data_IF_782111011132
#
_entry.id   IF_782111011132
#
_cell.length_a   1.000
_cell.length_b   1.000
_cell.length_c   1.000
_cell.angle_alpha   90.00
_cell.angle_beta   90.00
_cell.angle_gamma   90.00
#
_symmetry.space_group_name_H-M   'P 1'
#
loop_
_entity.id
_entity.type
_entity.pdbx_description
1 polymer ?
#
# COMPACT_ATOMS: atom_id res chain seq x y z
N UNK A 1 5.52 -12.60 6.97
CA UNK A 1 6.65 -11.83 6.86
C UNK A 1 7.11 -12.20 5.48
N UNK A 2 7.66 -11.25 4.67
CA UNK A 2 7.70 -11.07 3.39
C UNK A 2 9.98 -12.16 2.99
N UNK A 3 9.82 -12.57 1.89
CA UNK A 3 11.08 -13.26 2.12
C UNK A 3 12.26 -12.49 1.00
N UNK A 4 12.18 -11.30 1.01
CA UNK A 4 13.11 -10.08 -0.12
C UNK A 4 14.17 -10.60 -0.28
N UNK A 5 15.19 -11.25 0.89
CA UNK A 5 16.20 -12.06 0.62
C UNK A 5 16.68 -13.35 0.04
N UNK A 6 15.28 -13.78 -0.31
CA UNK A 6 15.29 -15.39 -0.27
C UNK A 6 16.07 -15.43 -1.68
N UNK A 7 16.98 -16.56 -2.02
CA UNK A 7 17.42 -17.33 -2.87
C UNK A 7 16.46 -17.55 -4.05
N UNK A 8 15.73 -18.19 -3.33
CA UNK A 8 14.06 -18.59 -4.77
C UNK A 8 14.12 -17.50 -4.77
N UNK A 9 14.07 -17.38 -6.92
CA UNK A 9 13.92 -15.81 -7.39
C UNK A 9 12.43 -15.64 -6.96
N UNK A 10 11.52 -16.87 -7.59
CA UNK A 10 9.90 -16.74 -7.40
C UNK A 10 9.17 -15.96 -6.22
N UNK A 11 10.20 -16.45 -4.59
CA UNK A 11 10.14 -15.87 -3.54
C UNK A 11 10.20 -14.83 -3.50
N UNK A 12 11.33 -14.47 -4.04
CA UNK A 12 12.12 -13.09 -3.89
C UNK A 12 11.14 -12.09 -4.89
N UNK A 13 10.77 -12.19 -5.88
CA UNK A 13 9.95 -11.36 -7.01
C UNK A 13 8.69 -11.09 -6.03
N UNK A 14 8.23 -11.73 -5.84
CA UNK A 14 6.91 -12.00 -4.94
C UNK A 14 6.80 -10.95 -4.12
N UNK A 15 8.26 -11.13 -2.74
CA UNK A 15 8.46 -10.48 -1.54
C UNK A 15 8.68 -8.78 -1.59
N UNK A 16 9.34 -8.77 -2.86
CA UNK A 16 9.95 -7.18 -3.56
C UNK A 16 8.28 -6.41 -3.69
N UNK A 17 7.73 -7.24 -4.59
CA UNK A 17 6.14 -7.00 -5.15
C UNK A 17 5.26 -6.38 -3.85
N UNK A 18 5.49 -7.28 -2.62
CA UNK A 18 4.45 -6.87 -1.46
C UNK A 18 4.92 -5.98 -1.18
N UNK A 19 5.87 -5.61 -0.95
CA UNK A 19 6.80 -4.61 0.44
C UNK A 19 6.24 -3.46 -0.27
N UNK A 20 7.13 -3.24 -2.48
CA UNK A 20 6.77 -2.30 -2.70
C UNK A 20 5.13 -1.53 -2.83
N UNK A 21 4.07 -2.21 -3.10
CA UNK A 21 2.98 -2.36 -2.90
C UNK A 21 2.60 -1.38 -1.41
N UNK A 22 2.79 -2.43 -0.36
CA UNK A 22 2.49 -1.97 1.13
C UNK A 22 2.98 -0.78 1.64
N UNK A 23 4.43 -0.25 1.13
CA UNK A 23 4.49 0.95 1.47
C UNK A 23 3.47 1.78 0.69
N UNK A 24 3.83 1.50 -0.80
CA UNK A 24 2.47 2.53 -1.51
C UNK A 24 1.28 2.80 -0.92
N UNK A 25 0.72 1.68 -0.41
CA UNK A 25 -0.74 1.60 0.22
C UNK A 25 -0.52 2.39 1.78
N UNK A 26 0.58 2.29 2.54
CA UNK A 26 0.69 3.36 3.85
C UNK A 26 1.16 4.60 3.54
N UNK A 27 1.50 5.13 2.46
CA UNK A 27 2.04 6.06 2.37
C UNK A 27 0.53 7.36 1.98
N UNK A 28 -0.28 6.24 0.86
CA UNK A 28 -1.37 7.26 0.74
C UNK A 28 -2.53 6.93 2.22
N UNK A 29 -2.56 6.22 2.40
CA UNK A 29 -3.12 6.23 4.30
C UNK A 29 -2.69 7.59 5.11
N UNK A 30 -1.49 8.07 5.07
CA UNK A 30 -0.98 9.01 6.11
C UNK A 30 -1.06 10.25 5.02
N UNK A 31 -0.72 10.03 3.79
CA UNK A 31 -1.22 11.57 3.19
C UNK A 31 -3.00 11.71 3.53
N UNK A 32 -3.69 10.79 3.01
CA UNK A 32 -4.79 11.19 2.98
C UNK A 32 -5.53 11.53 4.90
N UNK A 33 -5.09 10.82 6.22
CA UNK A 33 -4.94 11.18 7.09
C UNK A 33 -4.69 12.70 7.08
N UNK A 34 -3.51 13.45 6.80
CA UNK A 34 -3.32 14.64 6.87
C UNK A 34 -3.61 15.62 6.41
N UNK A 35 -4.55 15.27 5.21
CA UNK A 35 -5.39 15.94 4.49
C UNK A 35 -6.77 16.02 5.01
N UNK A 36 -7.25 15.04 5.52
CA UNK A 36 -8.80 14.90 6.21
C UNK A 36 -7.95 16.03 7.79
N UNK A 37 -6.73 15.77 8.45
CA UNK A 37 -6.61 16.37 9.80
C UNK A 37 -6.56 18.02 9.60
N UNK A 38 -6.30 18.09 8.03
CA UNK A 38 -6.23 20.01 7.92
C UNK A 38 -7.41 20.48 7.41
N UNK A 39 -8.02 19.29 7.18
CA UNK A 39 -9.37 19.71 6.58
C UNK A 39 -9.55 20.01 4.26
N UNK A 40 -8.36 19.70 4.17
CA UNK A 40 -8.01 19.35 3.11
C UNK A 40 -9.59 18.46 2.29
N UNK A 41 -9.57 17.58 2.83
CA UNK A 41 -10.52 16.76 2.76
C UNK A 41 -11.31 16.03 3.49
N UNK A 42 -12.48 15.99 3.27
CA UNK A 42 -13.47 15.21 4.31
C UNK A 42 -13.19 13.85 4.86
N UNK A 43 -13.29 13.45 5.44
CA UNK A 43 -13.42 12.13 6.19
C UNK A 43 -14.01 10.95 5.35
N UNK A 44 -13.49 10.16 4.23
CA UNK A 44 -14.46 8.99 3.65
C UNK A 44 -14.80 8.35 4.31
N UNK A 45 -15.44 7.61 4.20
CA UNK A 45 -16.31 5.56 4.34
C UNK A 45 -14.43 5.04 4.26
N UNK A 46 -14.81 3.70 5.01
CA UNK A 46 -13.59 2.79 4.97
C UNK A 46 -13.66 2.06 3.43
N UNK A 47 -15.03 2.26 3.25
CA UNK A 47 -14.92 1.50 1.48
C UNK A 47 -14.57 2.49 0.79
N UNK A 48 -14.91 3.08 0.43
CA UNK A 48 -14.23 4.33 -0.19
C UNK A 48 -12.70 4.44 -0.13
N UNK A 49 -11.86 4.78 1.16
CA UNK A 49 -10.77 4.33 0.99
C UNK A 49 -10.21 3.31 0.63
N UNK A 50 -10.65 2.17 0.64
CA UNK A 50 -10.16 0.46 -0.16
C UNK A 50 -10.21 0.89 -1.42
N UNK A 51 -10.86 1.37 -2.41
CA UNK A 51 -11.79 1.82 -3.96
C UNK A 51 -10.41 2.46 -3.90
N UNK A 52 -9.34 3.23 -3.43
CA UNK A 52 -8.60 4.25 -3.92
C UNK A 52 -7.05 3.62 -3.59
N UNK A 53 -7.10 2.75 -2.72
CA UNK A 53 -5.75 1.84 -2.88
C UNK A 53 -5.14 1.39 -4.20
N UNK A 54 -3.90 1.32 -4.42
CA UNK A 54 -2.85 0.65 -5.41
C UNK A 54 -3.26 -0.80 -5.47
N UNK A 55 -3.85 -0.96 -5.97
CA UNK A 55 -4.21 -2.48 -6.83
C UNK A 55 -2.24 -3.12 -6.47
N UNK A 56 -2.38 -4.95 -6.40
CA UNK A 56 -0.92 -5.37 -5.93
C UNK A 56 -0.90 -6.01 -7.52
N UNK A 57 0.00 -5.84 -8.13
CA UNK A 57 0.22 -6.51 -9.60
C UNK A 57 1.32 -7.85 -9.44
N UNK A 58 0.89 -9.27 -9.36
CA UNK A 58 1.71 -10.44 -8.94
C UNK A 58 3.08 -10.52 -10.12
N UNK A 59 4.21 -10.50 -9.80
CA UNK A 59 4.89 -11.48 -11.01
C UNK A 59 4.95 -12.60 -11.51
#
# INVERSE_FOLDING_TARGET
MSYPTSTEAAWKAEAETFVAWRDAVWLYVYDEQVKVGSGERTQSTVQELLDELPEIVWP
#
